data_IF_527850650400
#
_entry.id   IF_527850650400
#
_cell.length_a   1.000
_cell.length_b   1.000
_cell.length_c   1.000
_cell.angle_alpha   90.00
_cell.angle_beta   90.00
_cell.angle_gamma   90.00
#
_symmetry.space_group_name_H-M   'P 1'
#
loop_
_entity.id
_entity.type
_entity.pdbx_description
1 polymer ?
#
# COMPACT_ATOMS: atom_id res chain seq x y z
N UNK A 1 20.00 7.15 6.07
CA UNK A 1 20.77 7.37 5.04
C UNK A 1 21.15 8.54 5.41
N UNK A 2 23.38 8.96 4.82
CA UNK A 2 23.60 10.03 5.33
C UNK A 2 23.66 10.88 3.59
N UNK A 3 22.70 10.17 2.74
CA UNK A 3 22.41 10.91 1.34
C UNK A 3 21.43 11.83 1.61
N UNK A 4 21.82 13.28 1.33
CA UNK A 4 21.19 14.46 0.99
C UNK A 4 19.75 13.76 0.01
N UNK A 5 18.75 14.24 0.40
CA UNK A 5 17.70 14.12 -0.15
C UNK A 5 16.26 14.84 0.04
N UNK A 6 15.21 15.02 -0.26
CA UNK A 6 13.67 15.58 -0.16
C UNK A 6 13.37 14.14 0.98
N UNK A 7 12.67 14.60 1.97
CA UNK A 7 12.01 13.42 2.46
C UNK A 7 10.39 13.96 2.74
N UNK A 8 9.45 13.33 2.28
CA UNK A 8 8.17 13.93 2.44
C UNK A 8 7.25 13.01 3.29
N UNK A 9 6.37 13.43 3.95
CA UNK A 9 5.04 13.38 4.80
C UNK A 9 3.78 13.69 5.34
N UNK A 10 2.97 13.06 5.45
CA UNK A 10 1.40 13.64 5.40
C UNK A 10 1.81 14.64 6.42
N UNK A 11 1.00 16.04 6.49
CA UNK A 11 1.16 16.51 7.35
C UNK A 11 0.02 16.14 8.62
N UNK A 12 0.08 15.81 9.98
CA UNK A 12 -0.36 14.89 11.00
C UNK A 12 -1.92 15.27 11.24
N UNK A 13 -2.33 16.70 10.87
CA UNK A 13 -4.09 17.28 10.81
C UNK A 13 -4.80 16.51 9.84
N UNK A 14 -4.11 15.85 8.47
CA UNK A 14 -4.16 15.26 7.60
C UNK A 14 -4.62 13.79 7.59
N UNK A 15 -3.57 13.14 8.23
CA UNK A 15 -3.11 11.48 8.04
C UNK A 15 -4.29 10.86 8.15
N UNK A 16 -4.99 11.02 9.34
CA UNK A 16 -5.99 10.47 9.53
C UNK A 16 -7.57 10.19 8.60
N UNK A 17 -7.28 11.31 8.11
CA UNK A 17 -8.30 11.20 6.53
C UNK A 17 -8.35 10.67 5.36
N UNK A 18 -6.65 10.85 4.79
CA UNK A 18 -5.97 10.28 3.64
C UNK A 18 -5.87 8.96 3.81
N UNK A 19 -4.77 8.63 4.91
CA UNK A 19 -4.49 7.12 5.16
C UNK A 19 -4.92 6.36 5.92
N UNK A 20 -5.64 6.49 6.73
CA UNK A 20 -6.46 5.77 7.82
C UNK A 20 -7.75 5.92 8.14
N UNK A 21 -8.66 6.55 7.39
CA UNK A 21 -10.17 7.11 7.53
C UNK A 21 -10.66 6.04 8.03
N UNK A 22 -10.94 4.75 8.04
CA UNK A 22 -11.20 3.76 8.59
C UNK A 22 -10.77 3.08 9.76
N UNK A 23 -9.31 3.32 10.07
CA UNK A 23 -8.42 2.97 11.68
C UNK A 23 -9.28 3.85 12.79
N UNK A 24 -9.00 2.83 13.69
CA UNK A 24 -9.32 3.43 15.27
C UNK A 24 -8.52 5.08 15.66
N UNK A 25 -9.35 5.86 15.54
CA UNK A 25 -8.74 7.06 16.03
C UNK A 25 -7.78 7.41 16.55
N UNK A 26 -7.86 6.83 17.83
CA UNK A 26 -6.71 7.29 18.87
C UNK A 26 -5.48 6.28 18.12
N UNK A 27 -5.40 5.16 17.65
CA UNK A 27 -4.31 4.62 16.87
C UNK A 27 -3.73 4.99 15.72
N UNK A 28 -4.76 6.38 14.68
CA UNK A 28 -4.53 6.61 13.74
C UNK A 28 -3.71 7.96 14.56
N UNK A 29 -3.88 8.55 15.61
CA UNK A 29 -3.48 9.99 15.78
C UNK A 29 -2.10 9.67 16.30
N UNK A 30 -1.91 8.45 16.85
CA UNK A 30 -0.62 8.03 17.07
C UNK A 30 0.78 7.67 15.91
N UNK A 31 -0.25 6.91 14.76
CA UNK A 31 0.57 6.50 13.80
C UNK A 31 0.69 8.10 13.08
N UNK A 32 0.23 8.98 12.93
CA UNK A 32 -0.05 10.44 12.49
C UNK A 32 1.49 11.21 12.78
N UNK A 33 1.61 10.56 14.01
CA UNK A 33 3.12 11.64 14.97
C UNK A 33 4.35 10.83 14.87
N UNK A 34 4.30 9.40 14.58
CA UNK A 34 5.26 8.57 14.28
C UNK A 34 5.43 7.89 12.83
N UNK A 35 4.87 8.60 11.87
CA UNK A 35 5.19 7.63 10.71
C UNK A 35 6.08 8.33 10.29
N UNK A 36 7.22 7.39 9.47
CA UNK A 36 8.18 7.73 8.76
C UNK A 36 8.21 7.94 7.65
N UNK A 37 9.26 9.05 6.95
CA UNK A 37 9.12 9.75 6.08
C UNK A 37 9.24 9.20 4.58
N UNK A 38 8.99 9.23 3.75
CA UNK A 38 9.44 8.61 2.17
C UNK A 38 10.26 9.48 1.53
N UNK A 39 11.18 8.78 1.21
CA UNK A 39 12.30 9.39 0.12
C UNK A 39 11.18 9.96 -1.32
N UNK A 40 11.77 11.12 -1.17
CA UNK A 40 10.47 11.99 -2.64
C UNK A 40 11.43 10.98 -4.02
N UNK A 41 12.73 10.36 -3.56
CA UNK A 41 12.76 9.20 -5.19
C UNK A 41 12.53 8.62 -4.85
N UNK A 42 11.64 7.66 -4.05
CA UNK A 42 11.30 6.61 -4.49
C UNK A 42 10.04 6.87 -5.68
N UNK A 43 9.41 8.04 -5.37
CA UNK A 43 8.36 7.92 -7.06
C UNK A 43 8.93 8.29 -8.14
N UNK A 44 9.86 8.51 -8.74
CA UNK A 44 10.46 8.60 -9.83
C UNK A 44 11.35 7.22 -10.27
N UNK A 45 12.20 6.71 -9.21
CA UNK A 45 12.81 5.60 -9.10
C UNK A 45 12.63 4.36 -10.13
N UNK A 46 13.29 3.86 -11.19
CA UNK A 46 13.15 2.82 -12.44
C UNK A 46 13.10 1.46 -11.65
N UNK A 47 12.12 0.62 -11.32
CA UNK A 47 12.08 -1.12 -10.52
C UNK A 47 13.12 -1.48 -11.92
N UNK A 48 13.97 -2.07 -11.71
CA UNK A 48 15.45 -2.51 -12.17
C UNK A 48 15.08 -4.04 -13.45
N UNK A 49 13.94 -4.35 -12.37
CA UNK A 49 12.99 -5.71 -13.22
C UNK A 49 11.66 -5.34 -12.69
N UNK A 50 10.81 -5.58 -14.04
CA UNK A 50 9.81 -5.85 -14.01
C UNK A 50 9.31 -7.47 -13.39
N UNK A 51 9.55 -7.98 -12.03
CA UNK A 51 9.67 -9.56 -11.74
C UNK A 51 7.80 -9.83 -11.84
N UNK A 52 7.20 -9.11 -11.38
CA UNK A 52 5.71 -9.73 -12.06
C UNK A 52 5.55 -10.04 -13.50
N UNK A 53 6.68 -10.14 -14.51
CA UNK A 53 6.72 -10.46 -15.79
C UNK A 53 6.68 -12.01 -15.87
N UNK A 54 7.61 -12.05 -14.62
CA UNK A 54 8.21 -13.78 -14.27
C UNK A 54 8.14 -14.93 -13.21
N UNK A 55 7.46 -13.95 -12.11
CA UNK A 55 6.82 -14.25 -10.89
C UNK A 55 5.38 -14.44 -10.82
N UNK A 56 4.34 -15.50 -10.48
CA UNK A 56 3.01 -15.18 -10.03
C UNK A 56 2.91 -13.65 -8.90
N UNK A 57 1.69 -13.17 -8.97
CA UNK A 57 1.94 -11.67 -8.13
C UNK A 57 0.29 -11.67 -7.80
N UNK A 58 0.10 -11.31 -6.74
CA UNK A 58 -1.15 -11.02 -5.72
C UNK A 58 -0.89 -9.57 -5.85
N UNK A 59 -2.79 -8.54 -5.45
CA UNK A 59 -2.28 -7.55 -5.39
C UNK A 59 -3.86 -7.11 -4.59
N UNK A 60 -3.96 -5.96 -3.46
CA UNK A 60 -5.21 -5.77 -3.11
C UNK A 60 -5.35 -4.50 -3.44
N UNK A 61 -6.55 -4.16 -4.02
CA UNK A 61 -7.07 -2.82 -3.82
C UNK A 61 -7.52 -2.24 -3.16
N UNK A 62 -7.18 -0.99 -2.14
CA UNK A 62 -8.12 -0.65 -1.07
C UNK A 62 -9.40 0.83 -2.05
N UNK A 63 -10.31 0.33 -1.81
CA UNK A 63 -11.08 1.05 -2.99
C UNK A 63 -11.42 2.56 -2.54
N UNK A 64 -11.27 2.86 -1.07
CA UNK A 64 -11.41 4.09 -0.27
C UNK A 64 -10.29 4.67 -0.28
N UNK A 65 -8.97 4.55 -0.51
CA UNK A 65 -7.38 5.09 -0.74
C UNK A 65 -8.13 6.80 -1.16
N UNK A 66 -7.01 7.70 -0.50
CA UNK A 66 -6.52 9.08 -0.66
C UNK A 66 -5.70 9.11 -1.33
N UNK A 67 -4.40 8.53 -0.89
CA UNK A 67 -2.93 8.45 -0.96
C UNK A 67 -2.88 7.58 -1.96
N UNK A 68 -3.16 6.64 -2.54
CA UNK A 68 -2.67 6.48 -3.87
C UNK A 68 -4.20 5.93 -4.53
N UNK A 69 -4.19 6.93 -5.69
CA UNK A 69 -5.35 6.57 -6.05
C UNK A 69 -6.00 4.97 -7.05
N UNK A 70 -6.76 4.39 -6.45
CA UNK A 70 -7.04 2.67 -6.31
C UNK A 70 -6.93 3.02 -8.07
N UNK A 71 -7.72 3.83 -9.04
CA UNK A 71 -7.68 3.23 -10.60
C UNK A 71 -6.10 3.34 -11.00
N UNK A 72 -5.34 4.06 -10.27
CA UNK A 72 -3.34 3.46 -10.96
C UNK A 72 -3.21 2.31 -10.34
N UNK A 73 -3.85 1.68 -9.28
CA UNK A 73 -3.22 0.54 -8.88
C UNK A 73 -4.31 -0.98 -9.44
N UNK A 74 -5.14 -0.80 -9.98
CA UNK A 74 -6.16 -1.54 -10.72
C UNK A 74 -5.45 -1.66 -12.07
N UNK A 75 -5.14 -0.45 -12.86
CA UNK A 75 -4.24 -0.28 -14.30
C UNK A 75 -2.76 -1.19 -14.06
N UNK A 76 -2.34 -1.00 -12.83
CA UNK A 76 -1.16 -1.11 -12.65
C UNK A 76 -1.35 -3.07 -12.89
N UNK A 77 -1.95 -3.46 -12.22
CA UNK A 77 -2.19 -5.15 -11.60
C UNK A 77 -2.71 -5.36 -12.66
N UNK A 78 -3.88 -4.89 -13.06
CA UNK A 78 -4.73 -5.41 -14.52
C UNK A 78 -2.84 -5.81 -15.57
N UNK A 79 -2.47 -4.56 -15.85
CA UNK A 79 -1.27 -4.59 -17.22
C UNK A 79 -0.20 -5.80 -16.64
N UNK A 80 0.10 -6.17 -15.03
CA UNK A 80 0.65 -6.94 -14.66
C UNK A 80 0.32 -8.48 -14.84
N UNK A 81 -0.94 -8.48 -14.70
CA UNK A 81 -1.63 -9.93 -14.48
C UNK A 81 -1.78 -10.84 -13.56
N UNK A 82 -1.60 -9.29 -12.52
CA UNK A 82 -1.80 -10.26 -10.93
C UNK A 82 -3.39 -10.48 -10.61
N UNK A 83 -2.95 -11.49 -9.56
CA UNK A 83 -4.53 -12.16 -8.90
C UNK A 83 -5.09 -11.08 -8.30
N UNK A 84 -5.92 -10.40 -8.00
CA UNK A 84 -6.45 -8.87 -7.50
C UNK A 84 -7.73 -9.56 -6.92
N UNK A 85 -7.55 -8.38 -5.75
CA UNK A 85 -8.88 -8.90 -4.66
C UNK A 85 -9.11 -7.34 -4.32
N UNK A 86 -10.50 -6.24 -3.98
CA UNK A 86 -10.58 -5.32 -3.84
C UNK A 86 -11.58 -5.63 -2.63
N UNK A 87 -11.22 -4.22 -1.65
CA UNK A 87 -11.22 -4.26 -0.53
C UNK A 87 -12.02 -2.50 -0.19
N UNK A 88 -12.91 -2.11 0.17
CA UNK A 88 -13.66 -1.06 1.03
C UNK A 88 -13.04 -0.64 1.92
N UNK A 89 -11.65 -0.30 2.13
CA UNK A 89 -11.21 0.37 2.95
C UNK A 89 -10.08 1.57 2.40
N UNK A 90 -9.73 2.40 3.55
CA UNK A 90 -8.55 3.17 3.24
C UNK A 90 -7.01 2.86 3.15
N UNK A 91 -6.12 3.58 3.02
CA UNK A 91 -5.04 3.34 2.97
C UNK A 91 -3.99 2.24 3.62
N UNK A 92 -4.58 2.54 4.95
CA UNK A 92 -3.92 1.65 5.87
C UNK A 92 -5.24 0.71 6.39
N UNK A 93 -5.14 -0.50 4.88
CA UNK A 93 -5.73 -1.64 5.15
C UNK A 93 -5.52 -2.68 5.31
N UNK A 94 -3.93 -2.96 6.02
CA UNK A 94 -3.44 -4.01 6.78
C UNK A 94 -4.28 -3.79 8.22
N UNK A 95 -4.80 -2.35 8.71
CA UNK A 95 -4.76 -2.37 10.10
C UNK A 95 -6.45 -2.48 10.23
N UNK A 96 -6.93 -1.93 9.05
CA UNK A 96 -8.49 -1.96 9.37
C UNK A 96 -9.22 -3.38 8.58
N UNK A 97 -8.63 -4.34 7.68
CA UNK A 97 -8.70 -5.34 7.36
C UNK A 97 -7.89 -6.28 7.60
N UNK A 98 -7.14 -6.36 8.33
CA UNK A 98 -6.41 -7.44 8.67
C UNK A 98 -6.85 -9.02 8.25
N UNK A 99 -7.93 -9.00 8.25
CA UNK A 99 -8.13 -10.53 7.89
C UNK A 99 -7.81 -11.01 6.53
N UNK A 100 -8.49 -9.67 5.54
CA UNK A 100 -8.77 -9.80 4.46
C UNK A 100 -7.00 -9.86 3.98
N UNK A 101 -6.53 -9.09 4.07
CA UNK A 101 -5.02 -9.32 3.73
C UNK A 101 -4.23 -10.23 4.28
N UNK A 102 -4.28 -10.88 5.14
CA UNK A 102 -4.06 -12.32 5.89
C UNK A 102 -4.36 -13.80 4.78
N UNK A 103 -5.58 -13.36 4.40
CA UNK A 103 -6.25 -14.24 3.84
C UNK A 103 -5.94 -13.95 2.01
N UNK A 104 -5.18 -13.19 1.68
CA UNK A 104 -4.43 -12.61 0.54
C UNK A 104 -3.11 -13.46 0.54
N UNK A 105 -2.72 -13.19 1.46
CA UNK A 105 -1.08 -13.63 1.70
C UNK A 105 -0.62 -15.28 2.17
N UNK A 106 -1.90 -15.65 2.61
CA UNK A 106 -1.82 -17.12 2.75
C UNK A 106 -2.53 -17.72 1.02
N UNK A 107 -3.23 -17.06 0.73
CA UNK A 107 -3.08 -17.48 -1.15
C UNK A 107 -2.48 -17.58 -1.83
N UNK A 108 -1.38 -16.41 -2.00
CA UNK A 108 -0.05 -16.64 -2.36
C UNK A 108 0.67 -17.59 -2.03
N UNK A 109 1.21 -17.54 -0.55
CA UNK A 109 1.93 -18.48 0.28
C UNK A 109 1.57 -19.93 -0.61
N UNK A 110 0.11 -20.54 -0.28
CA UNK A 110 -0.37 -21.57 -0.74
C UNK A 110 -0.08 -21.86 -2.13
N UNK A 111 -0.08 -21.01 -3.32
CA UNK A 111 0.16 -21.26 -4.63
C UNK A 111 1.36 -21.18 -4.91
N UNK A 112 2.29 -20.76 -4.55
CA UNK A 112 4.01 -21.07 -4.42
C UNK A 112 5.15 -21.59 -3.65
N UNK A 113 4.58 -21.94 -2.36
CA UNK A 113 5.13 -22.95 -1.80
C UNK A 113 5.04 -24.26 -2.22
N UNK A 114 6.30 -24.52 -2.90
CA UNK A 114 6.54 -25.88 -3.24
C UNK A 114 7.67 -26.50 -3.02
#
# INVERSE_FOLDING_TARGET
STETGTDVSVAIEKFPALFAADVDPELAAVLAVSQRPLAARAFSEAAPVAAWKTKPSWGLVASADRTINPDVERFGYERAGMTTVEVDSSHLVMLAQPKAVAELIMDAARSTGH
#
